data_IF_263522843363
#
_entry.id   IF_263522843363
#
_cell.length_a   1.000
_cell.length_b   1.000
_cell.length_c   1.000
_cell.angle_alpha   90.00
_cell.angle_beta   90.00
_cell.angle_gamma   90.00
#
_symmetry.space_group_name_H-M   'P 1'
#
loop_
_entity.id
_entity.type
_entity.pdbx_description
1 polymer ?
#
# COMPACT_ATOMS: atom_id res chain seq x y z
N UNK A 1 -14.57 -14.50 31.92
CA UNK A 1 -13.69 -15.23 30.84
C UNK A 1 -13.16 -14.77 29.74
N UNK A 2 -12.21 -14.40 29.41
CA UNK A 2 -12.10 -14.12 27.92
C UNK A 2 -11.42 -15.54 27.14
N UNK A 3 -12.01 -15.99 26.27
CA UNK A 3 -11.28 -17.10 25.61
C UNK A 3 -9.73 -16.76 24.61
N UNK A 4 -9.10 -17.41 24.91
CA UNK A 4 -7.61 -17.19 24.38
C UNK A 4 -7.41 -18.30 23.01
N UNK A 5 -7.66 -17.41 21.97
CA UNK A 5 -7.69 -17.69 20.60
C UNK A 5 -6.15 -18.65 20.31
N UNK A 6 -5.68 -19.80 20.50
CA UNK A 6 -4.29 -20.18 20.07
C UNK A 6 -4.11 -20.12 19.08
N UNK A 7 -3.40 -19.59 18.31
CA UNK A 7 -2.68 -19.52 16.52
C UNK A 7 -1.76 -21.14 16.60
N UNK A 8 -1.72 -22.09 15.86
CA UNK A 8 -0.99 -23.60 16.08
C UNK A 8 -0.34 -22.42 14.19
N UNK A 9 1.09 -22.44 14.44
CA UNK A 9 2.09 -22.26 13.33
C UNK A 9 2.38 -23.66 13.12
N UNK A 10 2.13 -23.95 12.11
CA UNK A 10 3.02 -25.27 11.50
C UNK A 10 4.40 -25.37 12.03
N UNK A 11 5.11 -26.21 12.61
CA UNK A 11 6.33 -26.86 12.69
C UNK A 11 6.84 -27.72 11.63
N UNK A 12 8.23 -26.98 10.99
CA UNK A 12 8.86 -27.41 9.96
C UNK A 12 9.15 -28.42 9.93
N UNK A 13 8.85 -29.79 9.54
CA UNK A 13 8.78 -31.00 9.66
C UNK A 13 7.98 -32.27 9.02
N UNK A 14 6.88 -32.04 8.74
CA UNK A 14 5.33 -32.76 7.80
C UNK A 14 6.03 -32.42 6.68
N UNK A 15 5.99 -33.77 5.99
CA UNK A 15 6.43 -33.53 4.45
C UNK A 15 4.24 -32.76 3.71
N UNK A 16 4.55 -31.77 3.17
CA UNK A 16 4.08 -30.89 2.38
C UNK A 16 3.53 -31.34 1.68
N UNK A 17 1.81 -31.95 1.63
CA UNK A 17 0.83 -32.22 0.14
C UNK A 17 1.57 -31.03 -0.88
N UNK A 18 1.79 -30.95 -2.07
CA UNK A 18 1.89 -30.54 -3.12
C UNK A 18 1.08 -29.58 -3.08
N UNK A 19 1.55 -28.56 -2.84
CA UNK A 19 0.27 -27.17 -3.01
C UNK A 19 -0.20 -27.21 -4.49
N UNK A 20 -1.73 -27.62 -4.22
CA UNK A 20 -2.26 -27.46 -5.71
C UNK A 20 -1.82 -25.65 -6.24
N UNK A 21 -1.03 -26.27 -7.71
CA UNK A 21 -1.62 -25.28 -8.68
C UNK A 21 -1.43 -23.49 -8.31
N UNK A 22 -0.28 -23.23 -8.52
CA UNK A 22 -0.51 -21.74 -8.67
C UNK A 22 -0.75 -21.05 -9.37
N UNK A 23 -2.68 -20.55 -8.65
CA UNK A 23 -3.26 -19.72 -8.85
C UNK A 23 -2.67 -18.25 -9.75
N UNK A 24 -2.56 -18.82 -10.91
CA UNK A 24 -2.17 -17.39 -11.92
C UNK A 24 -2.70 -16.16 -12.21
N UNK A 25 -2.26 -14.91 -12.13
CA UNK A 25 -2.51 -13.72 -12.10
C UNK A 25 -4.11 -13.54 -12.16
N UNK A 26 -4.26 -13.35 -10.94
CA UNK A 26 -5.69 -13.13 -10.71
C UNK A 26 -6.06 -11.70 -11.37
N UNK A 27 -7.29 -11.47 -12.14
CA UNK A 27 -7.53 -10.53 -13.46
C UNK A 27 -8.17 -10.05 -12.25
N UNK A 28 -7.62 -8.82 -11.51
CA UNK A 28 -8.77 -8.22 -10.74
C UNK A 28 -9.28 -7.09 -12.31
N UNK A 29 -10.61 -7.46 -12.60
CA UNK A 29 -11.71 -7.22 -13.42
C UNK A 29 -11.87 -5.46 -12.59
N UNK A 30 -11.20 -4.85 -13.13
CA UNK A 30 -11.70 -3.52 -12.60
C UNK A 30 -13.21 -2.87 -12.59
N UNK A 31 -13.29 -3.30 -11.11
CA UNK A 31 -14.91 -2.79 -10.16
C UNK A 31 -14.50 -1.43 -10.19
N UNK A 32 -15.44 -0.81 -11.02
CA UNK A 32 -15.56 0.84 -11.18
C UNK A 32 -15.13 1.52 -9.88
N UNK A 33 -14.15 2.54 -9.94
CA UNK A 33 -13.68 2.92 -8.62
C UNK A 33 -14.30 3.41 -7.70
N UNK A 34 -14.86 2.89 -6.45
CA UNK A 34 -16.01 3.32 -5.40
C UNK A 34 -14.98 4.47 -4.80
N UNK A 35 -15.53 5.78 -4.83
CA UNK A 35 -14.83 7.00 -4.39
C UNK A 35 -14.13 6.63 -3.19
N UNK A 36 -13.22 6.23 -2.99
CA UNK A 36 -12.51 5.76 -1.46
C UNK A 36 -12.74 6.21 -0.47
N UNK A 37 -12.91 5.82 0.69
CA UNK A 37 -13.76 6.47 1.90
C UNK A 37 -12.64 8.19 2.07
N UNK A 38 -13.85 8.74 2.25
CA UNK A 38 -13.27 9.97 2.35
C UNK A 38 -12.48 10.52 3.57
N UNK A 39 -11.33 10.57 3.31
CA UNK A 39 -10.50 10.24 4.15
C UNK A 39 -10.17 11.36 4.97
N UNK A 40 -10.56 11.24 6.70
CA UNK A 40 -10.11 12.14 7.40
C UNK A 40 -8.63 12.57 7.67
N UNK A 41 -8.29 12.80 6.56
CA UNK A 41 -7.04 13.66 5.86
C UNK A 41 -6.95 15.08 6.02
N UNK A 42 -6.56 15.94 6.44
CA UNK A 42 -6.66 17.67 6.52
C UNK A 42 -6.33 17.25 4.56
N UNK A 43 -7.18 17.56 3.82
CA UNK A 43 -6.36 18.38 2.78
C UNK A 43 -5.68 19.11 2.17
N UNK A 44 -3.88 17.91 2.88
CA UNK A 44 -3.07 18.55 2.00
C UNK A 44 -2.57 18.22 0.64
N UNK A 45 -3.93 18.54 -0.07
CA UNK A 45 -4.55 17.83 -1.74
C UNK A 45 -4.25 19.63 -2.02
N UNK A 46 -3.45 20.43 -2.10
CA UNK A 46 -3.34 21.18 -2.59
C UNK A 46 -1.60 21.83 -3.43
N UNK A 47 -0.69 20.40 -2.92
CA UNK A 47 0.15 20.33 -3.34
C UNK A 47 0.20 19.48 -4.70
N UNK A 48 0.49 20.06 -5.63
CA UNK A 48 1.22 19.61 -7.37
C UNK A 48 2.24 18.80 -6.77
N UNK A 49 1.96 17.29 -6.61
CA UNK A 49 2.83 16.46 -7.61
C UNK A 49 4.00 16.43 -7.82
N UNK A 50 5.07 16.38 -7.71
CA UNK A 50 6.21 16.79 -7.77
C UNK A 50 6.58 16.08 -8.90
N UNK A 51 7.15 16.72 -10.28
CA UNK A 51 6.99 16.14 -11.19
C UNK A 51 8.24 14.53 -11.11
N UNK A 52 9.15 14.45 -10.69
CA UNK A 52 9.79 13.62 -10.27
C UNK A 52 9.13 12.39 -9.76
N UNK A 53 7.57 12.40 -9.30
CA UNK A 53 7.15 11.27 -8.48
C UNK A 53 5.85 10.98 -9.54
N UNK A 54 6.12 10.91 -10.82
CA UNK A 54 5.22 10.48 -11.61
C UNK A 54 5.55 9.54 -12.07
N UNK A 55 4.83 8.10 -12.19
CA UNK A 55 5.41 6.84 -12.70
C UNK A 55 6.67 6.73 -13.39
N UNK A 56 5.78 7.36 -14.33
CA UNK A 56 7.27 7.51 -15.74
C UNK A 56 8.48 7.93 -15.46
N UNK A 57 8.80 9.36 -14.22
CA UNK A 57 10.01 9.95 -14.08
C UNK A 57 10.48 9.09 -12.95
N UNK A 58 9.62 8.90 -12.04
CA UNK A 58 10.11 7.61 -10.57
C UNK A 58 10.99 6.61 -11.01
N UNK A 59 10.59 5.76 -11.60
CA UNK A 59 11.36 4.38 -12.15
C UNK A 59 11.68 4.57 -13.57
N UNK A 60 11.75 5.67 -13.88
CA UNK A 60 12.32 5.65 -15.73
C UNK A 60 12.42 5.04 -16.57
N UNK A 61 13.28 4.13 -16.92
CA UNK A 61 13.52 3.24 -17.87
C UNK A 61 12.85 1.68 -17.46
N UNK A 62 12.49 1.89 -16.25
CA UNK A 62 11.89 -0.02 -15.32
C UNK A 62 10.59 -0.15 -15.48
N UNK A 63 9.96 -0.29 -16.74
CA UNK A 63 8.90 -1.06 -16.64
C UNK A 63 8.04 -1.89 -15.38
N UNK A 64 8.52 -2.77 -15.70
CA UNK A 64 8.70 -3.76 -14.34
C UNK A 64 8.43 -3.29 -12.72
N UNK A 65 9.20 -2.36 -12.43
CA UNK A 65 9.09 -1.40 -11.24
C UNK A 65 7.62 -0.52 -11.37
N UNK A 66 6.92 0.29 -12.67
CA UNK A 66 6.23 0.36 -12.77
C UNK A 66 4.88 -0.25 -12.73
N UNK A 67 4.98 -1.27 -13.25
CA UNK A 67 3.80 -1.74 -13.15
C UNK A 67 3.51 -2.41 -12.06
N UNK A 68 4.28 -3.12 -11.06
CA UNK A 68 4.23 -3.07 -9.90
C UNK A 68 3.74 -2.58 -8.86
N UNK A 69 4.38 -1.17 -8.99
CA UNK A 69 3.85 -0.45 -8.50
C UNK A 69 2.46 0.08 -8.69
N UNK A 70 2.01 0.17 -9.82
CA UNK A 70 0.56 0.62 -10.54
C UNK A 70 -0.57 -0.73 -9.53
N UNK A 71 0.10 -2.07 -10.14
CA UNK A 71 -0.82 -2.88 -9.99
C UNK A 71 -0.63 -3.74 -8.30
N UNK A 72 0.23 -3.26 -7.44
CA UNK A 72 0.32 -3.69 -6.45
C UNK A 72 -0.24 -2.88 -5.46
N UNK A 73 0.67 -1.65 -5.20
CA UNK A 73 0.50 -1.14 -4.00
C UNK A 73 0.19 0.58 -4.20
N UNK A 74 -0.47 0.99 -5.42
CA UNK A 74 -1.27 2.27 -5.87
C UNK A 74 -2.93 1.56 -5.26
N UNK A 75 -3.33 2.55 -4.36
CA UNK A 75 -4.91 1.76 -4.22
C UNK A 75 -5.45 2.37 -5.45
N UNK A 76 -7.21 2.18 -5.99
CA UNK A 76 -7.62 2.59 -7.16
C UNK A 76 -7.74 3.58 -7.12
N UNK A 77 -7.65 4.42 -6.56
CA UNK A 77 -8.00 5.70 -6.25
C UNK A 77 -6.49 6.99 -6.51
N UNK A 78 -5.55 6.32 -5.96
CA UNK A 78 -3.97 6.72 -6.40
C UNK A 78 -3.96 6.31 -7.59
N UNK A 79 -2.58 7.74 -7.97
CA UNK A 79 -1.89 7.63 -9.77
C UNK A 79 -0.13 7.76 -9.16
N UNK A 80 0.12 8.01 -8.30
CA UNK A 80 1.35 8.39 -8.11
C UNK A 80 2.04 7.99 -6.76
N UNK A 81 3.24 7.47 -6.94
CA UNK A 81 3.97 7.08 -5.30
C UNK A 81 3.99 7.84 -4.54
N UNK A 82 4.02 9.47 -4.53
CA UNK A 82 3.78 10.33 -4.00
C UNK A 82 3.12 10.44 -2.94
N UNK A 83 1.61 9.88 -3.48
CA UNK A 83 0.18 9.78 -2.76
C UNK A 83 0.11 8.32 -2.30
N UNK A 84 1.01 7.39 -2.16
CA UNK A 84 1.24 5.98 -1.58
C UNK A 84 2.04 6.48 -0.24
N UNK A 85 3.49 7.45 -0.84
CA UNK A 85 4.06 8.05 0.06
C UNK A 85 3.56 8.28 1.88
N UNK A 86 2.52 9.27 0.82
CA UNK A 86 1.63 10.12 1.77
C UNK A 86 0.84 9.51 3.03
N UNK A 87 -0.04 8.40 2.39
CA UNK A 87 -0.76 7.61 2.65
C UNK A 87 0.24 6.82 3.90
N UNK A 88 1.48 6.43 3.75
CA UNK A 88 2.24 5.41 4.64
C UNK A 88 2.48 5.79 5.37
N UNK A 89 3.22 7.16 5.56
CA UNK A 89 3.68 8.15 6.33
C UNK A 89 2.63 9.01 7.41
N UNK A 90 1.13 8.89 6.57
CA UNK A 90 0.11 8.97 8.22
C UNK A 90 -0.23 7.69 8.55
N UNK A 91 0.47 6.68 8.05
CA UNK A 91 -0.37 5.22 8.41
C UNK A 91 0.90 4.77 9.87
N UNK A 92 1.97 5.58 9.79
CA UNK A 92 3.16 5.29 10.48
C UNK A 92 2.91 6.56 11.68
N UNK A 93 3.11 7.52 11.03
CA UNK A 93 2.45 8.99 11.97
C UNK A 93 1.18 8.56 13.23
N UNK A 94 -0.17 7.87 12.74
CA UNK A 94 -1.18 7.68 13.69
C UNK A 94 -0.87 7.10 14.73
N UNK A 95 0.28 6.16 14.81
CA UNK A 95 0.45 5.15 16.10
C UNK A 95 1.41 5.82 16.94
N UNK A 96 1.65 7.22 16.54
CA UNK A 96 2.44 7.63 17.41
C UNK A 96 1.52 9.04 18.22
N UNK A 97 2.36 9.29 19.26
CA UNK A 97 1.34 10.81 20.17
C UNK A 97 1.12 11.94 19.71
N UNK A 98 2.59 12.04 18.63
CA UNK A 98 2.49 13.33 18.05
C UNK A 98 2.32 13.26 16.72
N UNK A 99 1.56 12.89 15.81
CA UNK A 99 1.17 12.55 14.68
C UNK A 99 1.79 13.69 13.55
N UNK A 100 1.35 14.81 13.76
CA UNK A 100 1.88 15.82 12.43
C UNK A 100 3.25 16.29 13.03
N UNK A 101 4.52 16.03 14.16
CA UNK A 101 5.74 15.74 14.39
C UNK A 101 5.81 14.41 13.40
N UNK A 102 5.23 13.63 13.67
CA UNK A 102 6.00 12.36 12.68
C UNK A 102 5.55 12.25 11.63
N UNK A 103 4.47 12.78 10.91
CA UNK A 103 4.10 12.42 10.06
C UNK A 103 5.07 13.12 9.20
N UNK A 104 5.54 14.37 9.34
CA UNK A 104 6.61 15.66 8.93
C UNK A 104 8.11 15.08 8.86
N UNK A 105 8.30 13.97 9.82
CA UNK A 105 9.88 13.00 9.93
C UNK A 105 9.75 11.84 9.25
N UNK A 106 8.46 11.35 9.12
CA UNK A 106 8.64 10.10 7.82
C UNK A 106 8.50 10.17 6.27
N UNK A 107 7.79 11.84 6.00
CA UNK A 107 7.64 12.27 4.62
C UNK A 107 8.81 13.11 4.03
N UNK A 108 9.68 13.81 4.61
CA UNK A 108 10.47 15.17 4.80
C UNK A 108 11.67 14.59 4.87
#
# INVERSE_FOLDING_TARGET
MADAMQFEFPVSGSKEKSSDKIIGNVDIRKKDAEKGPESDLPEVLGETTPAHYTLEEYYKEDELGQEVLRNKYLAPWENNPYDMWKRIAKAMASVEKDIDLWYKRFFT
#
